data_IF_521486733604
#
_entry.id   IF_521486733604
#
_cell.length_a   1.000
_cell.length_b   1.000
_cell.length_c   1.000
_cell.angle_alpha   90.00
_cell.angle_beta   90.00
_cell.angle_gamma   90.00
#
_symmetry.space_group_name_H-M   'P 1'
#
loop_
_entity.id
_entity.type
_entity.pdbx_description
1 polymer ?
#
# COMPACT_ATOMS: atom_id res chain seq x y z
N UNK A 1 -5.10 -22.87 -5.67
CA UNK A 1 -6.54 -22.56 -6.67
C UNK A 1 -6.56 -23.61 -8.24
N UNK A 2 -7.42 -23.97 -8.47
CA UNK A 2 -7.64 -24.72 -9.71
C UNK A 2 -7.87 -24.16 -10.84
N UNK A 3 -6.89 -24.50 -12.13
CA UNK A 3 -6.33 -24.37 -12.82
C UNK A 3 -7.68 -24.05 -14.52
N UNK A 4 -8.87 -24.81 -13.61
CA UNK A 4 -9.85 -24.95 -14.35
C UNK A 4 -10.77 -25.26 -13.82
N UNK A 5 -12.46 -24.92 -14.12
CA UNK A 5 -13.30 -24.98 -12.88
C UNK A 5 -13.71 -26.43 -12.78
N UNK A 6 -14.12 -26.45 -11.22
CA UNK A 6 -14.12 -28.06 -10.37
C UNK A 6 -15.66 -28.01 -9.79
N UNK A 7 -16.29 -28.70 -10.34
CA UNK A 7 -17.27 -28.98 -9.52
C UNK A 7 -17.43 -29.06 -7.77
N UNK A 8 -18.38 -28.86 -6.81
CA UNK A 8 -18.01 -28.84 -5.46
C UNK A 8 -17.73 -30.23 -5.07
N UNK A 9 -18.62 -31.44 -5.84
CA UNK A 9 -18.05 -33.34 -5.52
C UNK A 9 -16.34 -33.10 -5.86
N UNK A 10 -16.07 -32.48 -6.85
CA UNK A 10 -14.37 -32.48 -7.01
C UNK A 10 -13.79 -31.86 -5.57
N UNK A 11 -14.33 -30.93 -6.06
CA UNK A 11 -13.40 -30.57 -4.04
C UNK A 11 -13.20 -31.28 -2.84
N UNK A 12 -14.76 -31.68 -2.59
CA UNK A 12 -15.32 -32.09 -1.81
C UNK A 12 -14.41 -33.62 -1.44
N UNK A 13 -14.50 -34.34 -2.54
CA UNK A 13 -13.41 -35.80 -2.68
C UNK A 13 -11.77 -35.16 -2.30
N UNK A 14 -11.53 -34.35 -2.50
CA UNK A 14 -10.25 -33.49 -1.85
C UNK A 14 -10.34 -33.07 0.07
N UNK A 15 -11.08 -32.38 -0.24
CA UNK A 15 -11.17 -31.85 1.40
C UNK A 15 -11.32 -32.72 2.34
N UNK A 16 -11.72 -34.13 1.89
CA UNK A 16 -12.56 -35.27 3.05
C UNK A 16 -11.06 -35.78 3.00
N UNK A 17 -10.00 -35.76 1.97
CA UNK A 17 -8.80 -36.82 2.54
C UNK A 17 -7.89 -36.14 3.66
N UNK A 18 -8.48 -34.73 3.74
CA UNK A 18 -7.28 -33.86 4.64
C UNK A 18 -8.35 -33.65 6.30
N UNK A 19 -9.39 -34.39 6.23
CA UNK A 19 -10.52 -34.03 7.57
C UNK A 19 -11.22 -32.99 7.45
N UNK A 20 -10.88 -32.30 6.49
CA UNK A 20 -11.94 -30.64 6.41
C UNK A 20 -13.35 -30.87 6.41
N UNK A 21 -13.82 -29.72 7.01
CA UNK A 21 -15.72 -29.85 7.04
C UNK A 21 -16.41 -29.42 5.96
N UNK A 22 -16.07 -28.76 5.19
CA UNK A 22 -17.16 -29.07 4.09
C UNK A 22 -16.19 -27.92 2.91
N UNK A 23 -17.60 -27.98 1.73
CA UNK A 23 -16.69 -26.96 1.06
C UNK A 23 -17.94 -26.10 0.27
N UNK A 24 -17.14 -24.81 0.39
CA UNK A 24 -18.73 -23.61 -0.17
C UNK A 24 -18.17 -23.13 -1.73
N UNK A 25 -18.74 -22.84 -2.23
CA UNK A 25 -18.87 -21.77 -3.24
C UNK A 25 -18.22 -20.68 -3.09
N UNK A 26 -16.92 -19.91 -3.58
CA UNK A 26 -16.65 -18.21 -3.36
C UNK A 26 -17.11 -17.28 -4.45
N UNK A 27 -17.93 -16.78 -4.19
CA UNK A 27 -18.35 -15.69 -5.48
C UNK A 27 -17.52 -14.75 -5.66
N UNK A 28 -16.79 -13.97 -4.53
CA UNK A 28 -15.04 -12.98 -4.38
C UNK A 28 -14.04 -13.82 -3.72
N UNK A 29 -13.37 -13.81 -4.65
CA UNK A 29 -12.06 -14.41 -4.01
C UNK A 29 -11.37 -13.32 -3.02
N UNK A 30 -11.40 -11.96 -3.34
CA UNK A 30 -10.78 -10.76 -2.71
C UNK A 30 -11.05 -10.88 -1.03
N UNK A 31 -12.50 -10.62 -1.44
CA UNK A 31 -13.33 -10.54 -0.05
C UNK A 31 -12.94 -11.65 0.78
N UNK A 32 -12.99 -12.67 -0.05
CA UNK A 32 -12.87 -13.89 0.92
C UNK A 32 -11.62 -13.97 1.74
N UNK A 33 -10.24 -13.61 0.94
CA UNK A 33 -9.07 -13.92 1.14
C UNK A 33 -8.97 -12.59 2.26
N UNK A 34 -9.82 -10.92 2.19
CA UNK A 34 -9.55 -9.89 3.29
C UNK A 34 -10.28 -10.57 4.70
N UNK A 35 -11.08 -11.56 4.14
CA UNK A 35 -12.12 -12.06 5.56
C UNK A 35 -11.13 -12.74 6.80
N UNK A 36 -10.33 -13.56 6.22
CA UNK A 36 -9.04 -14.26 6.74
C UNK A 36 -8.42 -13.37 8.00
N UNK A 37 -8.41 -12.13 7.79
CA UNK A 37 -8.09 -11.27 8.86
C UNK A 37 -8.95 -9.90 9.17
N UNK A 38 -10.18 -10.40 8.97
CA UNK A 38 -11.25 -9.15 9.21
C UNK A 38 -11.07 -7.82 8.92
N UNK A 39 -10.43 -7.80 7.60
CA UNK A 39 -9.59 -6.49 7.15
C UNK A 39 -10.99 -5.61 7.05
N UNK A 40 -11.72 -6.32 6.43
CA UNK A 40 -13.35 -5.24 6.36
C UNK A 40 -14.47 -4.95 7.33
N UNK A 41 -14.33 -5.51 8.60
CA UNK A 41 -15.65 -6.05 9.28
C UNK A 41 -14.56 -5.32 10.76
N UNK A 42 -14.88 -3.99 11.18
CA UNK A 42 -14.13 -3.19 12.32
C UNK A 42 -14.86 -4.21 13.52
N UNK A 43 -16.36 -4.57 13.80
CA UNK A 43 -16.61 -5.17 14.86
C UNK A 43 -16.38 -6.41 14.92
N UNK A 44 -15.31 -7.12 14.70
CA UNK A 44 -14.36 -7.92 14.46
C UNK A 44 -13.15 -8.24 15.13
N UNK A 45 -12.68 -9.51 15.25
CA UNK A 45 -11.48 -9.18 15.94
C UNK A 45 -10.27 -8.96 14.81
N UNK A 46 -9.43 -8.18 14.28
CA UNK A 46 -8.52 -8.36 13.68
C UNK A 46 -7.11 -9.29 13.43
N UNK A 47 -6.66 -9.73 12.84
CA UNK A 47 -6.09 -10.77 13.11
C UNK A 47 -4.76 -9.99 11.89
N UNK A 48 -3.54 -10.92 12.24
CA UNK A 48 -1.99 -10.29 11.18
C UNK A 48 -2.25 -11.17 10.30
N UNK A 49 -1.74 -10.12 9.15
CA UNK A 49 -1.32 -10.17 7.47
C UNK A 49 -0.65 -11.25 8.18
N UNK A 50 0.44 -11.26 8.69
CA UNK A 50 1.85 -12.56 8.87
C UNK A 50 1.21 -13.98 9.77
N UNK A 51 0.27 -13.98 9.89
CA UNK A 51 -0.31 -15.07 10.28
C UNK A 51 -1.25 -15.64 9.34
N UNK A 52 -1.23 -15.20 7.77
CA UNK A 52 -2.20 -15.97 6.60
C UNK A 52 -0.75 -16.67 6.07
N UNK A 53 -0.68 -17.81 5.78
CA UNK A 53 -0.40 -18.96 5.14
C UNK A 53 -0.44 -19.44 3.92
N UNK A 54 0.07 -18.80 2.52
CA UNK A 54 -0.11 -18.62 1.35
C UNK A 54 0.78 -20.21 0.52
N UNK A 55 -0.65 -21.08 0.33
CA UNK A 55 -0.46 -22.62 -0.47
C UNK A 55 0.00 -22.73 -1.55
N UNK A 56 0.91 -23.49 -2.09
CA UNK A 56 0.10 -24.27 -3.41
C UNK A 56 0.07 -23.28 -4.76
N UNK A 57 1.23 -22.40 -4.39
CA UNK A 57 1.28 -20.86 -5.20
C UNK A 57 0.54 -19.51 -5.11
N UNK A 58 -0.90 -20.28 -3.91
CA UNK A 58 -1.35 -19.08 -3.75
C UNK A 58 -0.78 -17.74 -3.28
N UNK A 59 -0.69 -16.52 -3.84
CA UNK A 59 -0.61 -15.22 -3.98
C UNK A 59 -1.38 -14.49 -2.74
N UNK A 60 -1.46 -14.13 -1.56
CA UNK A 60 -2.73 -13.57 -1.04
C UNK A 60 -2.17 -12.18 -1.33
N UNK A 61 -0.44 -11.53 -1.62
CA UNK A 61 -0.51 -10.31 -1.65
C UNK A 61 -1.58 -9.98 -2.73
N UNK A 62 -1.46 -10.26 -3.69
CA UNK A 62 -2.05 -10.62 -5.10
C UNK A 62 -3.74 -10.63 -5.44
N UNK A 63 -4.32 -11.26 -4.35
CA UNK A 63 -5.31 -11.85 -4.09
C UNK A 63 -6.35 -11.15 -3.84
N UNK A 64 -5.69 -10.10 -2.47
CA UNK A 64 -6.50 -9.41 -1.67
C UNK A 64 -6.22 -7.60 -2.11
N UNK A 65 -5.66 -7.45 -2.61
CA UNK A 65 -5.14 -6.25 -3.54
C UNK A 65 -6.30 -5.38 -3.78
N UNK A 66 -6.44 -4.05 -3.55
CA UNK A 66 -7.33 -3.36 -4.44
C UNK A 66 -6.64 -1.97 -4.63
N UNK A 67 -6.93 -1.32 -5.88
CA UNK A 67 -6.44 0.03 -6.22
C UNK A 67 -6.79 0.92 -5.37
N UNK A 68 -7.81 1.15 -4.37
CA UNK A 68 -8.46 1.91 -2.66
C UNK A 68 -7.41 2.07 -2.40
N UNK A 69 -6.34 0.85 -1.95
CA UNK A 69 -5.45 0.99 -0.89
C UNK A 69 -4.31 1.35 -1.27
N UNK A 70 -3.83 1.37 -2.52
CA UNK A 70 -2.59 2.44 -3.25
C UNK A 70 -3.06 4.34 -2.75
N UNK A 71 -4.18 4.57 -3.13
CA UNK A 71 -4.52 5.76 -2.59
C UNK A 71 -5.07 6.01 -1.41
N UNK A 72 -5.21 5.52 -0.37
CA UNK A 72 -5.05 5.67 1.00
C UNK A 72 -3.63 5.83 1.48
N UNK A 73 -2.39 5.10 0.84
CA UNK A 73 -1.16 4.87 1.23
C UNK A 73 -0.58 6.19 0.39
N UNK A 74 -1.33 6.68 -0.62
CA UNK A 74 -0.25 7.81 -1.40
C UNK A 74 -1.17 9.40 -0.40
N UNK A 75 -2.43 9.34 0.07
CA UNK A 75 -2.60 10.54 1.13
C UNK A 75 -1.82 9.99 2.52
N UNK A 76 -1.82 9.24 3.07
CA UNK A 76 -0.69 9.01 4.33
C UNK A 76 0.63 9.35 3.60
N UNK A 77 1.31 9.18 2.72
CA UNK A 77 2.56 9.06 2.04
C UNK A 77 2.67 11.19 2.17
N UNK A 78 1.85 11.60 1.84
CA UNK A 78 1.66 12.81 1.48
C UNK A 78 1.56 13.69 2.67
N UNK A 79 0.85 13.04 3.50
CA UNK A 79 0.58 13.78 5.15
C UNK A 79 1.66 13.35 5.84
N UNK A 80 2.39 12.36 5.55
CA UNK A 80 3.47 12.34 6.38
C UNK A 80 4.83 13.29 6.09
N UNK A 81 4.78 13.48 4.34
CA UNK A 81 6.13 14.28 3.98
C UNK A 81 5.62 15.87 4.24
N UNK A 82 3.86 16.04 4.40
CA UNK A 82 4.11 17.79 5.18
C UNK A 82 4.06 17.84 6.67
N UNK A 83 4.09 17.05 7.29
CA UNK A 83 4.01 16.58 9.29
C UNK A 83 5.58 16.78 9.19
N UNK A 84 6.41 16.07 8.39
CA UNK A 84 8.23 15.82 8.51
C UNK A 84 9.00 16.66 8.21
N UNK A 85 8.12 17.95 7.15
CA UNK A 85 8.76 18.53 6.27
C UNK A 85 9.78 18.20 5.25
N UNK A 86 9.53 17.10 4.65
CA UNK A 86 10.43 16.11 4.09
C UNK A 86 10.36 16.54 2.47
N UNK A 87 11.77 17.07 2.25
CA UNK A 87 11.92 17.56 0.92
C UNK A 87 12.72 16.97 0.19
N UNK A 88 13.97 16.11 0.40
CA UNK A 88 14.25 15.26 -0.37
C UNK A 88 13.82 13.56 -0.96
N UNK A 89 13.54 13.19 -2.38
CA UNK A 89 12.73 12.04 -3.02
C UNK A 89 13.81 11.21 -2.57
N UNK A 90 15.07 11.12 -2.02
CA UNK A 90 15.78 10.26 -1.63
C UNK A 90 15.61 9.56 -0.08
N UNK A 91 15.43 10.87 0.65
CA UNK A 91 15.28 10.47 2.29
C UNK A 91 14.06 9.87 2.54
N UNK A 92 13.18 10.25 1.41
CA UNK A 92 11.35 9.75 1.57
C UNK A 92 11.82 8.35 1.57
N UNK A 93 12.25 7.66 0.49
CA UNK A 93 12.52 6.31 0.14
C UNK A 93 12.91 5.42 0.52
N UNK A 94 14.15 6.25 1.18
CA UNK A 94 15.18 5.56 2.79
C UNK A 94 14.18 5.01 3.93
N UNK A 95 13.32 6.35 4.68
CA UNK A 95 12.13 5.97 5.33
C UNK A 95 10.76 4.79 5.08
N UNK A 96 10.53 4.78 3.74
CA UNK A 96 10.05 4.16 3.31
C UNK A 96 10.60 2.85 3.36
N UNK A 97 11.59 2.57 2.77
CA UNK A 97 12.52 1.07 3.04
C UNK A 97 12.14 0.52 4.32
N UNK A 98 12.59 1.33 5.17
CA UNK A 98 12.78 0.98 7.17
C UNK A 98 11.61 1.06 7.79
N UNK A 99 10.47 1.64 7.46
CA UNK A 99 9.41 1.74 8.50
C UNK A 99 8.23 1.43 7.82
N UNK A 100 8.16 1.62 6.84
CA UNK A 100 6.93 1.67 5.69
C UNK A 100 7.07 1.24 4.21
N UNK A 101 7.20 -0.77 4.19
CA UNK A 101 7.12 -1.30 3.17
C UNK A 101 5.92 -1.32 2.32
N UNK A 102 5.39 -1.59 2.99
CA UNK A 102 3.63 -1.14 2.26
C UNK A 102 3.72 0.50 1.29
N UNK A 103 4.09 1.16 1.64
CA UNK A 103 4.91 2.58 0.97
C UNK A 103 5.34 2.16 0.31
N UNK A 104 6.66 1.42 0.19
CA UNK A 104 7.60 1.62 -0.33
C UNK A 104 7.01 0.56 -1.96
N UNK A 105 5.81 -0.53 -1.80
CA UNK A 105 5.55 -0.98 -3.16
C UNK A 105 4.96 -0.01 -3.48
N UNK A 106 4.00 0.46 -3.35
CA UNK A 106 3.08 1.60 -3.70
C UNK A 106 4.65 3.06 -4.53
N UNK A 107 5.24 3.28 -3.73
CA UNK A 107 6.00 4.27 -4.25
C UNK A 107 6.55 4.11 -5.56
N UNK A 108 7.11 2.33 -5.16
CA UNK A 108 8.17 1.95 -6.39
C UNK A 108 7.42 1.61 -7.61
N UNK A 109 6.19 1.97 -8.00
CA UNK A 109 5.38 1.73 -9.10
C UNK A 109 6.09 3.04 -9.58
N UNK A 110 6.12 2.90 -11.11
CA UNK A 110 6.57 4.04 -11.65
C UNK A 110 5.65 5.41 -11.75
N UNK A 111 4.50 4.79 -12.01
CA UNK A 111 3.62 6.09 -11.94
C UNK A 111 3.75 7.17 -10.82
N UNK A 112 3.71 6.67 -9.81
CA UNK A 112 3.88 6.87 -8.70
C UNK A 112 5.28 7.70 -7.66
N UNK A 113 6.42 7.16 -8.63
CA UNK A 113 7.80 7.57 -8.12
C UNK A 113 7.84 9.06 -8.57
N UNK A 114 7.19 8.73 -10.28
CA UNK A 114 7.42 10.10 -10.96
C UNK A 114 6.38 11.46 -10.12
N UNK A 115 5.78 10.92 -9.60
CA UNK A 115 4.38 12.21 -9.06
C UNK A 115 4.92 12.62 -7.76
N UNK A 116 5.75 11.77 -6.55
CA UNK A 116 6.20 12.47 -5.55
C UNK A 116 7.86 12.96 -5.94
N UNK A 117 8.32 12.63 -6.81
CA UNK A 117 9.57 13.31 -7.39
C UNK A 117 9.46 14.52 -8.08
N UNK A 118 8.38 14.27 -8.56
CA UNK A 118 7.92 15.84 -9.19
C UNK A 118 7.46 17.05 -7.78
N UNK A 119 6.43 16.32 -7.05
CA UNK A 119 5.89 17.31 -5.89
C UNK A 119 7.18 17.52 -4.83
N UNK A 120 7.97 16.78 -4.82
CA UNK A 120 9.10 17.02 -3.99
C UNK A 120 9.97 18.31 -4.49
N UNK A 121 10.43 17.95 -5.69
CA UNK A 121 11.16 18.52 -6.10
C UNK A 121 10.79 20.82 -6.71
N UNK A 122 8.94 20.13 -6.98
CA UNK A 122 8.19 21.46 -6.76
C UNK A 122 8.53 22.64 -5.31
N UNK A 123 8.03 21.57 -4.34
CA UNK A 123 8.65 22.32 -3.53
C UNK A 123 9.91 22.91 -2.49
N UNK A 124 11.05 21.89 -3.24
CA UNK A 124 12.24 22.66 -3.01
C UNK A 124 12.41 23.86 -3.90
N UNK A 125 12.46 23.94 -5.11
CA UNK A 125 11.98 25.08 -6.08
C UNK A 125 11.35 26.32 -5.28
N UNK A 126 10.29 26.19 -5.04
CA UNK A 126 9.33 27.34 -3.87
C UNK A 126 10.17 27.75 -3.10
N UNK A 127 10.35 26.91 -1.74
CA UNK A 127 11.35 27.14 -0.95
C UNK A 127 12.92 28.31 -1.10
N UNK A 128 13.54 27.57 -2.05
CA UNK A 128 14.75 28.09 -2.78
C UNK A 128 13.84 29.79 -3.53
N UNK A 129 12.87 29.97 -3.87
CA UNK A 129 12.37 31.32 -4.26
C UNK A 129 11.57 32.35 -3.36
N UNK A 130 10.76 31.56 -2.61
CA UNK A 130 10.84 32.43 -0.92
C UNK A 130 12.16 33.06 -0.14
N UNK A 131 12.81 31.86 -0.31
CA UNK A 131 14.27 32.44 0.59
C UNK A 131 15.03 33.78 0.10
N UNK A 132 15.15 33.63 -1.62
CA UNK A 132 15.93 34.54 -2.51
C UNK A 132 15.08 35.83 -2.41
N UNK A 133 13.98 36.00 -2.34
CA UNK A 133 12.66 37.13 -2.43
C UNK A 133 12.76 37.58 -1.02
N UNK A 134 13.27 36.81 -0.18
CA UNK A 134 13.79 37.37 1.72
C UNK A 134 14.49 38.34 1.41
N UNK A 135 15.99 37.65 0.69
CA UNK A 135 17.17 38.39 1.19
C UNK A 135 17.17 39.40 0.14
N UNK A 136 16.57 39.43 -1.02
CA UNK A 136 16.59 40.96 -1.92
C UNK A 136 15.78 41.80 -1.50
N UNK A 137 14.88 41.38 -0.52
CA UNK A 137 13.93 42.50 0.12
C UNK A 137 14.52 43.13 1.35
N UNK A 138 15.52 42.32 1.68
CA UNK A 138 16.68 43.26 3.18
C UNK A 138 17.67 44.16 2.51
N UNK A 139 18.36 43.22 1.29
CA UNK A 139 18.84 44.61 0.97
C UNK A 139 18.51 45.78 0.00
N UNK A 140 17.41 45.62 -0.22
CA UNK A 140 16.54 47.06 -0.66
C UNK A 140 16.42 48.16 0.43
N UNK A 141 16.25 47.80 1.74
CA UNK A 141 15.72 48.43 3.24
C UNK A 141 16.83 48.88 4.39
N UNK A 142 18.61 48.57 3.13
CA UNK A 142 19.28 49.23 3.73
C UNK A 142 20.55 50.11 3.32
N UNK A 143 19.36 50.41 2.42
CA UNK A 143 20.13 51.59 1.55
C UNK A 143 19.23 52.56 1.48
#
# INVERSE_FOLDING_TARGET
MYGGVKTTAQAEAIIKKIGGVGVVPINHLPAYARYLIHLDDPDKAQYDVHDVTALSGADYDAITYIPADDLSCIVDMLQFINVNQISSFSVFADICALEHKEWLRVLALKKTSYFFYSTLNQRHGLNHLFLTRRIYNYDVKCN
#
